data_IF_776151189846
#
_entry.id   IF_776151189846
#
_cell.length_a   1.000
_cell.length_b   1.000
_cell.length_c   1.000
_cell.angle_alpha   90.00
_cell.angle_beta   90.00
_cell.angle_gamma   90.00
#
_symmetry.space_group_name_H-M   'P 1'
#
loop_
_entity.id
_entity.type
_entity.pdbx_description
1 polymer ?
#
# COMPACT_ATOMS: atom_id res chain seq x y z
N UNK A 1 3.40 15.27 8.44
CA UNK A 1 2.77 15.65 7.18
C UNK A 1 2.08 14.78 6.97
N UNK A 2 0.41 15.23 6.82
CA UNK A 2 -0.67 14.38 5.80
C UNK A 2 -0.67 14.86 4.68
N UNK A 3 0.24 13.76 3.49
CA UNK A 3 -0.26 13.67 2.56
C UNK A 3 -1.61 13.61 1.57
N UNK A 4 -2.31 14.48 1.79
CA UNK A 4 -4.14 14.28 1.15
C UNK A 4 -4.07 13.64 -0.26
N UNK A 5 -3.93 12.96 -0.25
CA UNK A 5 -4.38 12.06 -1.35
C UNK A 5 -5.74 12.45 -2.25
N UNK A 6 -6.06 13.02 -3.37
CA UNK A 6 -7.35 13.15 -4.27
C UNK A 6 -7.48 12.28 -5.21
N UNK A 7 -8.79 12.10 -5.13
CA UNK A 7 -9.71 11.39 -6.12
C UNK A 7 -8.83 11.15 -7.61
N UNK A 8 -8.93 10.23 -8.23
CA UNK A 8 -8.41 10.39 -9.55
C UNK A 8 -9.27 11.15 -9.96
N UNK A 9 -7.92 12.05 -11.57
CA UNK A 9 -8.94 12.98 -12.33
C UNK A 9 -9.74 12.29 -13.48
N UNK A 10 -10.54 13.17 -14.00
CA UNK A 10 -11.55 12.73 -14.92
C UNK A 10 -11.13 12.42 -16.17
N UNK A 11 -9.76 13.35 -16.78
CA UNK A 11 -8.99 13.34 -17.87
C UNK A 11 -7.38 12.83 -17.90
N UNK A 12 -7.13 12.59 -18.76
CA UNK A 12 -5.55 12.27 -19.11
C UNK A 12 -4.83 13.71 -18.58
N UNK A 13 -3.91 13.64 -18.26
CA UNK A 13 -3.14 14.77 -18.04
C UNK A 13 -2.21 14.55 -19.39
N UNK A 14 -2.11 13.64 -19.91
CA UNK A 14 -1.17 14.33 -21.02
C UNK A 14 -1.59 14.09 -22.49
N UNK A 15 -3.24 13.75 -22.58
CA UNK A 15 -3.99 13.61 -23.77
C UNK A 15 -5.38 14.38 -23.86
N UNK A 16 -5.83 14.81 -22.64
CA UNK A 16 -6.88 15.80 -22.12
C UNK A 16 -8.24 14.44 -22.43
N UNK A 17 -7.65 13.28 -22.55
CA UNK A 17 -9.25 12.18 -23.14
C UNK A 17 -9.35 11.68 -21.82
N UNK A 18 -10.94 11.57 -21.56
CA UNK A 18 -11.63 11.34 -20.68
C UNK A 18 -11.40 9.53 -19.75
N UNK A 19 -11.11 9.38 -19.14
CA UNK A 19 -11.01 7.86 -18.89
C UNK A 19 -12.32 6.93 -18.85
N UNK A 20 -12.25 5.31 -19.46
CA UNK A 20 -13.35 4.44 -18.92
C UNK A 20 -13.12 3.89 -18.10
N UNK A 21 -14.63 3.28 -17.99
CA UNK A 21 -14.64 2.74 -16.10
C UNK A 21 -13.36 1.46 -16.42
N UNK A 22 -12.96 1.16 -15.79
CA UNK A 22 -12.23 0.17 -15.61
C UNK A 22 -10.61 -0.39 -16.34
N UNK A 23 -10.34 1.23 -17.17
CA UNK A 23 -9.82 1.44 -17.91
C UNK A 23 -8.37 1.63 -17.01
N UNK A 24 -7.35 1.13 -17.61
CA UNK A 24 -5.52 0.72 -16.76
C UNK A 24 -5.11 2.65 -16.81
N UNK A 25 -4.69 3.08 -15.98
CA UNK A 25 -3.98 4.53 -16.06
C UNK A 25 -2.86 4.18 -14.68
N UNK A 26 -2.00 5.04 -15.28
CA UNK A 26 -0.96 5.09 -13.96
C UNK A 26 -1.24 6.74 -13.24
N UNK A 27 -0.69 6.79 -11.79
CA UNK A 27 -1.12 8.09 -11.01
C UNK A 27 0.56 8.24 -10.28
N UNK A 28 0.58 9.81 -10.68
CA UNK A 28 2.08 9.78 -10.08
C UNK A 28 1.80 11.05 -8.98
N UNK A 29 2.64 10.98 -7.87
CA UNK A 29 2.39 12.36 -7.04
C UNK A 29 3.64 13.31 -7.33
N UNK A 30 3.84 14.32 -7.65
CA UNK A 30 4.38 15.06 -7.94
C UNK A 30 5.08 16.48 -6.99
N UNK A 31 6.08 16.79 -6.71
CA UNK A 31 6.30 17.36 -5.59
C UNK A 31 5.69 19.34 -6.11
N UNK A 32 5.21 19.57 -6.11
CA UNK A 32 5.02 21.34 -6.95
C UNK A 32 5.66 22.29 -6.06
N UNK A 33 5.34 23.77 -6.18
CA UNK A 33 5.57 24.68 -5.93
C UNK A 33 5.02 25.55 -4.59
N UNK A 34 4.92 24.31 -3.88
CA UNK A 34 4.23 24.30 -1.95
C UNK A 34 2.97 22.69 -2.04
N UNK A 35 2.90 22.54 -3.27
CA UNK A 35 1.85 21.02 -2.53
C UNK A 35 2.35 19.81 -3.30
N UNK A 36 1.30 19.01 -2.84
CA UNK A 36 1.90 17.39 -3.77
C UNK A 36 0.55 17.43 -4.63
N UNK A 37 0.91 16.84 -6.26
CA UNK A 37 0.13 17.23 -6.77
C UNK A 37 -0.25 15.82 -7.47
N UNK A 38 -1.35 15.28 -7.66
CA UNK A 38 -1.26 14.14 -8.19
C UNK A 38 -1.80 14.18 -10.13
N UNK A 39 -0.87 13.53 -10.77
CA UNK A 39 -1.07 13.03 -12.32
C UNK A 39 -1.62 12.07 -12.17
N UNK A 40 -2.86 12.29 -13.24
CA UNK A 40 -2.90 10.63 -13.86
C UNK A 40 -2.80 10.60 -14.83
N UNK A 41 -2.57 9.84 -15.69
CA UNK A 41 -1.90 9.41 -17.34
C UNK A 41 -2.79 8.03 -17.70
N UNK A 42 -3.32 8.00 -18.89
CA UNK A 42 -3.77 6.86 -19.10
C UNK A 42 -2.71 6.05 -19.94
N UNK A 43 -2.87 4.48 -19.59
CA UNK A 43 -1.51 3.23 -20.13
C UNK A 43 -0.80 3.93 -21.47
N UNK A 44 -1.40 4.24 -22.67
CA UNK A 44 -0.81 4.33 -24.09
C UNK A 44 -0.18 5.47 -23.53
N UNK A 45 -0.12 6.73 -22.86
CA UNK A 45 0.19 7.88 -22.92
C UNK A 45 1.53 7.71 -21.55
N UNK A 46 1.38 6.99 -21.06
CA UNK A 46 2.45 6.68 -19.66
C UNK A 46 3.49 6.43 -20.25
N UNK A 47 4.88 7.40 -20.36
CA UNK A 47 6.09 6.77 -20.78
C UNK A 47 7.36 6.76 -19.06
N UNK A 48 6.57 6.98 -18.01
CA UNK A 48 7.22 6.57 -16.72
C UNK A 48 6.71 7.99 -15.76
N UNK A 49 7.48 7.75 -14.50
CA UNK A 49 6.75 8.54 -13.46
C UNK A 49 7.64 9.95 -13.92
N UNK A 50 6.98 11.50 -14.27
CA UNK A 50 7.13 12.73 -14.51
C UNK A 50 8.48 13.11 -13.35
N UNK A 51 9.63 14.02 -14.19
CA UNK A 51 10.07 14.70 -13.20
C UNK A 51 9.49 15.51 -12.25
N UNK A 52 10.10 15.02 -10.82
CA UNK A 52 10.04 15.24 -9.26
C UNK A 52 8.86 14.57 -9.10
N UNK A 53 8.24 13.39 -9.54
CA UNK A 53 7.44 12.44 -9.10
C UNK A 53 7.90 11.87 -7.19
N UNK A 54 7.37 11.62 -6.34
CA UNK A 54 7.85 11.10 -5.23
C UNK A 54 7.16 9.36 -5.19
N UNK A 55 6.43 9.30 -5.55
CA UNK A 55 5.72 8.31 -5.87
C UNK A 55 4.79 7.95 -6.94
N UNK A 56 4.80 6.83 -7.82
CA UNK A 56 3.46 6.15 -8.87
C UNK A 56 3.15 5.02 -8.54
N UNK A 57 2.08 5.01 -8.88
CA UNK A 57 1.63 3.43 -9.08
C UNK A 57 0.54 3.67 -10.20
N UNK A 58 0.49 2.14 -10.65
CA UNK A 58 -0.70 1.79 -11.65
C UNK A 58 -2.31 1.75 -11.01
N UNK A 59 -3.13 1.86 -11.55
CA UNK A 59 -4.45 1.70 -10.97
C UNK A 59 -5.65 1.13 -12.28
N UNK A 60 -6.95 0.92 -12.11
CA UNK A 60 -7.74 0.93 -12.82
C UNK A 60 -8.94 1.63 -12.44
N UNK A 61 -9.74 2.64 -13.70
CA UNK A 61 -10.40 4.01 -13.26
C UNK A 61 -11.71 3.09 -12.58
N UNK A 62 -11.89 3.80 -11.33
CA UNK A 62 -13.96 3.48 -10.94
C UNK A 62 -14.61 3.04 -11.89
N UNK A 63 -15.55 1.88 -11.75
CA UNK A 63 -16.92 2.04 -12.43
C UNK A 63 -17.67 2.62 -11.52
N UNK A 64 -18.49 3.10 -12.32
CA UNK A 64 -19.60 3.42 -11.34
C UNK A 64 -21.08 2.70 -10.77
N UNK A 65 -20.89 2.55 -9.72
CA UNK A 65 -21.53 1.74 -8.56
C UNK A 65 -20.79 0.42 -8.71
N UNK A 66 -19.64 -0.08 -8.98
CA UNK A 66 -18.78 -0.99 -8.06
C UNK A 66 -18.53 -0.75 -7.36
N UNK A 67 -18.77 -1.51 -5.88
CA UNK A 67 -18.25 -1.85 -4.51
C UNK A 67 -16.79 -2.57 -5.06
N UNK A 68 -15.75 -1.63 -4.70
CA UNK A 68 -14.56 -2.29 -4.14
C UNK A 68 -14.26 -3.51 -3.86
N UNK A 69 -13.40 -4.61 -3.66
CA UNK A 69 -13.55 -5.35 -2.99
C UNK A 69 -13.09 -5.07 -1.68
N UNK A 70 -14.03 -5.84 -0.81
CA UNK A 70 -14.09 -5.39 0.90
C UNK A 70 -12.83 -5.70 1.18
N UNK A 71 -12.49 -4.93 2.53
CA UNK A 71 -11.19 -5.55 3.00
C UNK A 71 -12.03 -6.38 4.40
N UNK A 72 -10.54 -7.43 4.78
CA UNK A 72 -10.84 -8.40 5.47
C UNK A 72 -11.31 -7.76 6.89
N UNK A 73 -12.02 -8.28 7.99
CA UNK A 73 -12.47 -7.31 9.10
C UNK A 73 -10.59 -7.26 9.80
N UNK A 74 -10.97 -6.54 11.02
CA UNK A 74 -9.66 -6.41 11.29
C UNK A 74 -9.27 -7.31 12.25
N UNK A 75 -10.24 -7.85 13.29
CA UNK A 75 -9.20 -9.09 13.86
C UNK A 75 -8.93 -10.32 12.51
N UNK A 76 -9.36 -10.66 11.47
CA UNK A 76 -8.83 -11.46 10.31
C UNK A 76 -7.31 -11.20 10.22
N UNK A 77 -7.06 -9.94 10.29
CA UNK A 77 -5.85 -9.75 9.62
C UNK A 77 -4.95 -9.26 10.76
N UNK A 78 -5.06 -8.96 12.07
CA UNK A 78 -4.60 -9.67 13.25
C UNK A 78 -4.23 -10.92 13.81
N UNK A 79 -5.16 -11.54 13.22
CA UNK A 79 -4.78 -13.43 13.69
C UNK A 79 -3.91 -13.64 12.84
N UNK A 80 -4.04 -13.27 11.38
CA UNK A 80 -3.28 -13.71 9.82
C UNK A 80 -1.68 -12.63 10.65
N UNK A 81 -1.65 -11.47 11.32
CA UNK A 81 -0.73 -10.91 11.51
C UNK A 81 0.25 -11.88 12.45
N UNK A 82 -0.27 -12.45 13.44
CA UNK A 82 -0.18 -13.50 14.30
C UNK A 82 1.05 -14.59 13.75
N UNK A 83 -0.08 -15.02 13.35
CA UNK A 83 -0.14 -16.44 12.55
C UNK A 83 1.25 -17.05 11.53
N UNK A 84 1.79 -15.69 10.65
CA UNK A 84 2.74 -15.47 9.91
C UNK A 84 4.06 -15.42 11.02
N UNK A 85 4.36 -16.78 11.09
CA UNK A 85 6.01 -16.98 12.32
C UNK A 85 6.94 -17.10 11.23
N UNK A 86 7.46 -17.95 10.23
CA UNK A 86 8.08 -18.04 9.32
C UNK A 86 9.01 -16.93 8.98
N UNK A 87 10.36 -17.06 8.64
CA UNK A 87 11.21 -16.49 8.06
C UNK A 87 10.95 -15.80 6.64
N UNK A 88 10.37 -17.16 5.67
CA UNK A 88 9.86 -16.62 4.43
C UNK A 88 8.45 -15.14 4.36
N UNK A 89 7.70 -15.58 5.63
CA UNK A 89 7.30 -14.43 5.76
C UNK A 89 7.56 -13.43 6.48
N UNK A 90 8.56 -13.10 7.08
CA UNK A 90 9.04 -11.95 7.15
C UNK A 90 8.20 -10.10 6.20
N UNK A 91 8.82 -10.51 5.24
CA UNK A 91 8.01 -9.36 3.92
C UNK A 91 7.30 -9.03 3.88
N UNK A 92 5.63 -10.07 4.11
CA UNK A 92 4.64 -10.05 4.23
C UNK A 92 4.01 -10.04 5.23
N UNK A 93 4.83 -10.48 6.52
CA UNK A 93 4.49 -9.67 7.87
C UNK A 93 4.52 -7.91 8.14
N UNK A 94 5.79 -7.75 7.49
CA UNK A 94 5.64 -6.06 7.58
C UNK A 94 4.59 -5.76 6.48
N UNK A 95 4.10 -5.98 5.51
CA UNK A 95 3.34 -5.45 4.59
C UNK A 95 1.92 -5.16 5.22
N UNK A 96 1.67 -6.69 5.91
CA UNK A 96 0.60 -6.51 7.39
C UNK A 96 0.56 -5.81 7.68
N UNK A 97 1.43 -5.67 8.63
CA UNK A 97 1.95 -4.78 9.76
C UNK A 97 1.23 -3.13 9.10
N UNK A 98 2.38 -2.34 8.11
CA UNK A 98 2.09 -1.23 7.89
C UNK A 98 0.33 -1.06 7.50
N UNK A 99 0.04 -2.13 6.57
CA UNK A 99 -1.53 -1.86 6.42
C UNK A 99 -2.42 -1.77 7.16
N UNK A 100 -2.23 -2.28 8.31
CA UNK A 100 -2.85 -2.18 10.14
C UNK A 100 -2.41 -0.70 10.28
N UNK A 101 -1.14 0.13 10.39
CA UNK A 101 -0.95 1.31 10.40
C UNK A 101 -1.77 2.11 9.71
N UNK A 102 -2.07 2.07 8.13
CA UNK A 102 -2.84 2.77 7.35
C UNK A 102 -4.89 2.66 7.70
N UNK A 103 -4.61 1.36 8.79
CA UNK A 103 -6.05 1.21 8.95
C UNK A 103 -6.03 1.78 10.39
N UNK A 104 -5.27 2.80 11.47
CA UNK A 104 -4.79 2.90 12.54
C UNK A 104 -5.04 2.17 13.21
N UNK A 105 -5.15 0.66 13.19
CA UNK A 105 -5.30 -0.29 14.23
C UNK A 105 -3.87 -0.59 14.99
N UNK A 106 -2.45 -0.35 13.97
CA UNK A 106 -1.24 -0.50 14.80
C UNK A 106 -0.94 0.97 14.88
N UNK A 107 -0.06 1.34 15.42
CA UNK A 107 1.15 2.37 15.47
C UNK A 107 2.28 2.03 15.74
N UNK A 108 3.14 3.12 15.10
CA UNK A 108 4.84 2.68 15.08
C UNK A 108 4.73 3.42 16.24
N UNK A 109 5.62 2.60 17.34
CA UNK A 109 6.15 3.54 18.41
C UNK A 109 7.56 3.28 18.66
N UNK A 110 8.37 2.50 17.45
CA UNK A 110 10.16 2.82 17.91
C UNK A 110 10.59 2.17 16.89
N UNK A 111 11.45 2.80 16.27
CA UNK A 111 12.26 1.72 14.77
C UNK A 111 13.69 1.41 15.25
N UNK A 112 14.49 0.49 15.18
CA UNK A 112 15.50 -0.08 15.55
C UNK A 112 16.46 -0.35 14.20
N UNK A 113 17.26 0.56 13.86
CA UNK A 113 17.82 0.23 12.14
C UNK A 113 18.49 -0.94 12.67
N UNK A 114 19.10 -1.39 11.85
CA UNK A 114 19.61 -2.92 11.80
C UNK A 114 21.31 -2.79 11.66
N UNK A 115 22.05 -3.34 12.82
CA UNK A 115 23.34 -3.10 13.19
C UNK A 115 24.43 -3.82 11.99
N UNK A 116 24.19 -4.72 11.56
CA UNK A 116 24.79 -4.99 9.61
C UNK A 116 23.86 -5.35 8.94
N UNK A 117 24.08 -5.50 7.57
CA UNK A 117 23.47 -7.04 6.54
C UNK A 117 22.06 -6.96 6.84
N UNK A 118 20.61 -6.47 7.40
CA UNK A 118 19.77 -6.86 7.61
C UNK A 118 19.05 -6.06 7.73
N UNK A 119 17.06 -6.34 7.83
CA UNK A 119 16.17 -5.26 8.16
C UNK A 119 16.18 -4.89 9.01
N UNK A 120 16.22 -3.66 9.58
CA UNK A 120 15.62 -2.90 10.82
C UNK A 120 14.21 -3.76 11.51
N UNK A 121 14.24 -2.95 12.95
CA UNK A 121 13.01 -3.51 13.67
C UNK A 121 11.92 -2.62 13.75
N UNK A 122 10.97 -2.74 13.36
CA UNK A 122 9.99 -1.87 13.56
C UNK A 122 9.22 -2.82 14.96
N UNK A 123 8.34 -1.61 16.05
CA UNK A 123 7.97 -1.86 16.60
C UNK A 123 6.77 -1.34 16.46
N UNK A 124 5.31 -2.00 16.78
CA UNK A 124 4.15 -1.48 16.59
C UNK A 124 3.26 -1.88 18.23
N UNK A 125 2.49 -0.93 18.51
CA UNK A 125 1.74 -1.33 19.69
C UNK A 125 -0.23 -1.07 19.08
N UNK A 126 -0.28 -2.42 19.52
CA UNK A 126 -2.10 -2.66 19.60
C UNK A 126 -2.66 -2.52 20.32
N UNK A 127 -3.59 -1.06 20.56
CA UNK A 127 -4.20 -1.28 21.39
C UNK A 127 -5.46 -2.33 21.48
N UNK A 128 -5.80 -2.65 20.70
CA UNK A 128 -6.96 -3.69 20.37
C UNK A 128 -6.66 -5.07 21.20
N UNK A 129 -5.52 -5.37 20.91
CA UNK A 129 -5.33 -6.55 21.57
C UNK A 129 -4.34 -6.71 23.19
N UNK A 130 -3.54 -5.10 23.42
CA UNK A 130 -3.12 -4.89 24.50
C UNK A 130 -1.44 -5.36 24.56
N UNK A 131 -0.93 -5.86 23.15
CA UNK A 131 0.18 -6.06 23.24
C UNK A 131 1.22 -5.14 22.20
N UNK A 132 2.57 -5.56 22.15
CA UNK A 132 3.49 -4.74 21.09
C UNK A 132 3.74 -5.97 20.25
N UNK A 133 4.02 -6.02 18.95
CA UNK A 133 4.32 -6.72 17.96
C UNK A 133 5.63 -6.17 17.78
N UNK A 134 7.17 -6.64 17.43
CA UNK A 134 8.48 -6.24 16.56
C UNK A 134 7.76 -7.10 15.20
N UNK A 135 8.30 -6.21 14.38
CA UNK A 135 8.43 -6.81 12.94
C UNK A 135 9.56 -6.25 12.19
N UNK A 136 10.35 -7.42 11.39
CA UNK A 136 11.43 -7.10 10.72
C UNK A 136 10.96 -6.16 9.59
N UNK A 137 11.39 -4.87 9.52
CA UNK A 137 11.62 -3.61 8.44
C UNK A 137 11.67 -4.55 6.74
N UNK A 138 11.36 -4.84 5.92
CA UNK A 138 11.55 -5.30 4.42
C UNK A 138 11.95 -4.22 3.71
N UNK A 139 13.18 -4.66 3.02
CA UNK A 139 13.11 -3.90 2.04
C UNK A 139 12.56 -3.26 1.04
N UNK A 140 12.46 -2.45 -0.15
CA UNK A 140 11.31 -3.12 -1.41
C UNK A 140 12.01 -3.64 -1.82
N UNK A 141 13.08 -4.13 -2.40
CA UNK A 141 13.54 -5.62 -2.94
C UNK A 141 12.89 -6.70 -2.22
N UNK A 142 12.94 -7.19 -1.17
CA UNK A 142 11.88 -8.01 -0.33
C UNK A 142 10.37 -7.62 -0.07
N UNK A 143 10.03 -6.72 -0.82
CA UNK A 143 8.65 -6.53 -0.60
C UNK A 143 7.74 -6.55 -1.87
N UNK A 144 8.89 -6.63 -2.99
CA UNK A 144 8.51 -7.14 -4.27
C UNK A 144 9.06 -8.00 -4.61
N UNK A 145 9.47 -9.18 -4.14
CA UNK A 145 9.58 -10.83 -4.12
C UNK A 145 8.67 -11.22 -4.28
N UNK A 146 8.86 -12.11 -5.62
CA UNK A 146 7.49 -13.17 -6.14
C UNK A 146 6.69 -13.87 -5.09
N UNK A 147 5.44 -13.67 -5.27
CA UNK A 147 4.53 -14.38 -4.26
C UNK A 147 4.27 -13.41 -3.63
N UNK A 148 4.93 -12.15 -3.07
CA UNK A 148 4.84 -11.38 -1.63
C UNK A 148 3.04 -10.71 -1.79
N UNK A 149 3.24 -10.44 -3.13
CA UNK A 149 1.74 -9.49 -3.70
C UNK A 149 0.70 -10.15 -3.47
N UNK A 150 0.73 -11.46 -4.09
CA UNK A 150 -0.43 -12.63 -4.15
C UNK A 150 -0.83 -13.12 -3.07
N UNK A 151 0.27 -13.30 -1.88
CA UNK A 151 -0.08 -13.53 -0.51
C UNK A 151 -0.87 -11.91 0.51
N UNK A 152 -0.48 -10.71 -0.08
CA UNK A 152 -0.82 -10.19 0.73
C UNK A 152 -2.20 -9.72 0.10
N UNK A 153 -2.40 -9.92 -0.91
CA UNK A 153 -3.73 -9.69 -1.76
C UNK A 153 -5.05 -10.97 -1.14
N UNK A 154 -4.41 -12.37 -1.19
CA UNK A 154 -5.36 -13.28 -0.25
C UNK A 154 -5.77 -12.71 0.95
N UNK A 155 -4.43 -12.20 1.93
CA UNK A 155 -5.12 -11.80 3.18
C UNK A 155 -6.16 -11.05 3.09
N UNK A 156 -6.05 -9.66 2.02
CA UNK A 156 -5.92 -8.76 2.75
C UNK A 156 -7.91 -8.32 2.06
N UNK A 157 -8.23 -9.30 0.94
CA UNK A 157 -9.50 -9.42 0.30
C UNK A 157 -10.22 -11.30 0.32
N UNK A 158 -9.79 -11.35 1.98
CA UNK A 158 -10.46 -13.01 2.25
C UNK A 158 -12.33 -12.77 2.53
N UNK A 159 -12.38 -11.33 2.33
CA UNK A 159 -13.77 -11.39 2.87
C UNK A 159 -14.90 -11.62 2.01
N UNK A 160 -14.28 -12.07 0.99
CA UNK A 160 -15.98 -12.54 -0.34
C UNK A 160 -15.89 -13.91 0.33
N UNK A 161 -15.69 -14.89 0.80
CA UNK A 161 -15.98 -15.92 1.26
C UNK A 161 -16.61 -15.91 2.34
N UNK A 162 -17.98 -15.78 2.96
CA UNK A 162 -19.11 -15.56 3.34
C UNK A 162 -20.71 -14.91 3.66
#
# INVERSE_FOLDING_TARGET
MDLKLHKPQVTCAMTARGFAPGEPFHSALVRGSGAMERVDVCDEAWQGPPAGAVAWWRSRYPTAGASGPTLAPVEVLLDALEGLDDVADEPLRYLLALQLVRRRVLRIIDEEPAAAEGGGTVVFTCRKRGRDYRVRSASPAEAAAAGVEERLAALLWSGDAA
#
